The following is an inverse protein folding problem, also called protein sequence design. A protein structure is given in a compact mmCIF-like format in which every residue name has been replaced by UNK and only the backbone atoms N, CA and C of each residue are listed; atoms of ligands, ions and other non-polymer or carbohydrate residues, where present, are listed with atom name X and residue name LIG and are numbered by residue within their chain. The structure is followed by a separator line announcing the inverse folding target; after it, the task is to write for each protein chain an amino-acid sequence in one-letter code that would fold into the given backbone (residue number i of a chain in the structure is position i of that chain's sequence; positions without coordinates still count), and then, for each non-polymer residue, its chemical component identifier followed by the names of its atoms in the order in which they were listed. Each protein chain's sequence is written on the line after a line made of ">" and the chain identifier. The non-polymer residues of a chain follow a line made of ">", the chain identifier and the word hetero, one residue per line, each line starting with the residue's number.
data_IF_382152885253
#
_entry.id   IF_382152885253
#
_cell.length_a   1.000
_cell.length_b   1.000
_cell.length_c   1.000
_cell.angle_alpha   90.00
_cell.angle_beta   90.00
_cell.angle_gamma   90.00
#
_symmetry.space_group_name_H-M   'P 1'
#
loop_
_entity.id
_entity.type
_entity.pdbx_description
1 polymer ?
#
# COMPACT_ATOMS: atom_id res chain seq x y z
N UNK A 1 -6.35 33.70 -10.20
CA UNK A 1 -6.18 33.08 -9.60
C UNK A 1 -6.23 32.81 -9.96
N UNK A 2 -6.56 32.41 -9.81
CA UNK A 2 -6.32 31.67 -9.88
C UNK A 2 -6.54 30.98 -9.88
N UNK A 3 -7.12 31.07 -9.61
CA UNK A 3 -7.31 29.90 -9.42
C UNK A 3 -7.57 29.59 -9.23
N UNK A 4 -7.32 29.55 -10.08
CA UNK A 4 -7.57 28.73 -9.57
C UNK A 4 -7.34 28.19 -9.39
N UNK A 5 -8.12 28.29 -9.89
CA UNK A 5 -7.93 27.78 -9.96
C UNK A 5 -7.36 26.87 -9.65
N UNK A 6 -7.53 27.06 -9.66
CA UNK A 6 -7.83 25.92 -9.70
C UNK A 6 -7.87 25.66 -9.52
N UNK A 7 -8.08 25.75 -9.69
CA UNK A 7 -8.46 24.90 -9.13
C UNK A 7 -9.02 24.36 -9.43
N UNK A 8 -9.30 24.18 -9.63
CA UNK A 8 -9.53 23.52 -10.03
C UNK A 8 -9.80 22.57 -9.99
N UNK A 9 -9.60 22.75 -10.49
CA UNK A 9 -9.50 21.72 -10.64
C UNK A 9 -9.97 21.36 -10.18
N UNK A 10 -9.81 20.85 -10.11
CA UNK A 10 -9.74 20.51 -9.69
C UNK A 10 -10.09 20.39 -9.82
N UNK A 11 -10.04 19.90 -9.96
CA UNK A 11 -10.18 19.40 -9.13
C UNK A 11 -10.27 19.40 -9.33
N UNK A 12 -10.61 19.32 -9.02
CA UNK A 12 -11.59 18.20 -9.05
C UNK A 12 -10.77 17.05 -9.95
N UNK A 13 -10.64 16.75 -10.07
CA UNK A 13 -10.11 15.54 -11.17
C UNK A 13 -9.68 14.79 -9.85
N UNK A 14 -9.27 14.95 -8.67
CA UNK A 14 -8.63 14.36 -8.00
C UNK A 14 -9.94 13.06 -6.69
N UNK A 15 -10.66 14.11 -7.23
CA UNK A 15 -12.07 12.98 -6.22
C UNK A 15 -12.20 11.62 -6.68
N UNK A 16 -12.08 11.32 -7.88
CA UNK A 16 -11.74 9.86 -8.16
C UNK A 16 -10.63 8.86 -7.12
N UNK A 17 -10.11 9.66 -6.88
CA UNK A 17 -8.83 9.23 -6.27
C UNK A 17 -8.91 9.35 -4.73
N UNK A 18 -10.05 9.54 -4.09
CA UNK A 18 -10.31 9.23 -2.61
C UNK A 18 -9.61 8.19 -2.17
N UNK A 19 -9.14 8.05 -1.01
CA UNK A 19 -9.02 6.76 -0.29
C UNK A 19 -7.21 6.82 -0.01
N UNK A 20 -6.73 7.53 -1.18
CA UNK A 20 -5.26 8.17 -2.00
C UNK A 20 -5.05 8.72 -0.38
N UNK A 21 -3.58 7.55 -0.25
CA UNK A 21 -2.79 8.70 0.71
C UNK A 21 -1.27 8.18 0.17
N UNK A 22 -0.37 9.03 0.78
CA UNK A 22 0.80 8.77 0.52
C UNK A 22 1.78 8.86 1.58
N UNK A 23 2.79 7.22 1.39
CA UNK A 23 3.73 7.61 2.62
C UNK A 23 4.97 8.50 2.19
N UNK A 24 5.43 8.20 0.43
CA UNK A 24 6.44 9.24 -0.41
C UNK A 24 5.74 9.39 -0.99
N UNK A 25 5.60 11.24 -1.03
CA UNK A 25 4.65 11.59 -1.77
C UNK A 25 5.15 11.68 -3.56
N UNK A 26 4.80 10.75 -4.58
CA UNK A 26 5.19 10.89 -5.54
C UNK A 26 5.32 9.68 -5.54
N UNK A 27 5.44 9.03 -5.39
CA UNK A 27 6.47 7.50 -5.60
C UNK A 27 5.92 6.22 -4.86
N UNK A 28 5.35 6.34 -3.82
CA UNK A 28 4.65 5.34 -2.79
C UNK A 28 3.28 5.73 -2.36
N UNK A 29 2.30 5.15 -2.61
CA UNK A 29 1.08 5.32 -1.86
C UNK A 29 0.24 4.23 -1.39
N UNK A 30 -0.86 4.48 -0.74
CA UNK A 30 -1.58 3.32 -0.13
C UNK A 30 -3.18 3.64 -0.63
N UNK A 31 -3.61 2.69 -0.29
CA UNK A 31 -5.39 3.17 -0.60
C UNK A 31 -6.36 1.60 -0.46
N UNK A 32 -7.32 1.85 0.37
CA UNK A 32 -8.09 0.43 0.02
C UNK A 32 -8.56 0.04 -1.24
N UNK A 33 -8.78 -1.39 -1.52
CA UNK A 33 -8.90 -2.00 -2.59
C UNK A 33 -10.56 -1.64 -3.44
N UNK A 34 -10.34 -1.97 -4.78
CA UNK A 34 -11.42 -1.98 -5.68
C UNK A 34 -12.82 -2.91 -4.89
N UNK A 35 -12.28 -3.74 -4.23
CA UNK A 35 -13.21 -4.99 -3.90
C UNK A 35 -14.30 -3.89 -2.34
N UNK A 36 -13.16 -2.83 -2.23
CA UNK A 36 -14.50 -2.07 -1.00
C UNK A 36 -14.61 -0.72 -1.88
N UNK A 37 -13.26 -0.48 -2.15
CA UNK A 37 -13.45 1.12 -2.45
C UNK A 37 -13.35 1.31 -3.93
N UNK A 38 -14.95 0.84 -5.24
CA UNK A 38 -14.33 0.35 -6.53
C UNK A 38 -13.56 1.97 -7.08
N UNK A 39 -12.95 1.44 -8.14
CA UNK A 39 -11.49 1.97 -8.85
C UNK A 39 -11.43 2.40 -10.29
N UNK A 40 -11.15 3.35 -10.38
CA UNK A 40 -11.14 3.39 -12.61
C UNK A 40 -9.60 2.82 -12.59
N UNK A 41 -9.04 2.71 -13.76
CA UNK A 41 -7.64 2.68 -13.71
C UNK A 41 -7.12 3.89 -14.69
N UNK A 42 -7.79 4.47 -15.28
CA UNK A 42 -7.44 4.96 -16.16
C UNK A 42 -7.46 6.78 -15.12
N UNK A 43 -7.76 6.66 -14.02
CA UNK A 43 -7.84 7.53 -13.10
C UNK A 43 -6.67 6.95 -12.09
N UNK A 44 -6.13 6.30 -11.69
CA UNK A 44 -5.22 5.71 -11.20
C UNK A 44 -3.69 6.55 -11.99
N UNK A 45 -3.73 6.14 -12.95
CA UNK A 45 -2.68 6.45 -14.07
C UNK A 45 -2.95 7.83 -14.16
N UNK A 46 -4.00 8.66 -14.05
CA UNK A 46 -4.00 10.27 -14.23
C UNK A 46 -3.10 10.55 -12.94
N UNK A 47 -3.98 9.73 -12.09
CA UNK A 47 -3.01 10.48 -10.25
C UNK A 47 -1.78 10.50 -10.03
N UNK A 48 -0.64 9.32 -11.50
CA UNK A 48 0.72 9.34 -11.23
C UNK A 48 0.88 8.33 -11.09
N UNK A 49 0.20 7.34 -10.71
CA UNK A 49 0.14 5.72 -10.64
C UNK A 49 0.81 5.14 -11.65
N UNK A 50 1.48 4.20 -11.81
CA UNK A 50 2.18 3.53 -12.65
C UNK A 50 2.40 1.79 -12.10
N UNK A 51 2.54 1.67 -10.79
CA UNK A 51 2.69 0.03 -10.98
C UNK A 51 1.56 -0.37 -9.28
N UNK A 52 0.85 -1.48 -9.68
CA UNK A 52 0.18 -1.59 -8.56
C UNK A 52 0.49 -2.69 -7.95
N UNK A 53 0.92 -2.94 -6.28
CA UNK A 53 0.87 -4.08 -5.69
C UNK A 53 -0.46 -4.67 -4.42
N UNK A 54 -1.12 -5.81 -4.91
CA UNK A 54 -2.12 -6.25 -4.30
C UNK A 54 -1.18 -7.00 -3.23
N UNK A 55 -1.18 -6.63 -2.02
CA UNK A 55 -1.16 -7.27 -0.43
C UNK A 55 -2.10 -8.25 -0.15
N UNK A 56 -3.49 -8.02 -0.71
CA UNK A 56 -4.72 -9.05 -0.40
C UNK A 56 -4.28 -10.58 -1.44
N UNK A 57 -5.69 -10.88 -1.67
CA UNK A 57 -5.70 -12.14 -2.88
C UNK A 57 -5.99 -11.53 -4.03
N UNK A 58 -5.78 -10.15 -4.14
CA UNK A 58 -6.23 -9.26 -5.37
C UNK A 58 -7.78 -9.70 -5.94
N UNK A 59 -8.68 -9.46 -4.86
CA UNK A 59 -9.61 -9.49 -4.81
C UNK A 59 -10.03 -8.46 -6.09
N UNK A 60 -10.42 -8.43 -6.60
CA UNK A 60 -11.13 -7.30 -8.15
C UNK A 60 -10.45 -7.09 -8.91
N UNK A 61 -8.88 -7.37 -8.92
CA UNK A 61 -8.22 -6.73 -9.61
C UNK A 61 -7.80 -8.21 -10.76
N UNK A 62 -7.84 -7.91 -11.92
CA UNK A 62 -7.66 -8.30 -12.98
C UNK A 62 -6.14 -7.80 -13.95
N UNK A 63 -5.25 -9.22 -14.12
CA UNK A 63 -3.47 -8.14 -13.94
C UNK A 63 -3.87 -7.83 -15.27
N UNK A 64 -4.65 -8.65 -16.58
CA UNK A 64 -5.07 -8.44 -17.87
C UNK A 64 -5.57 -6.89 -18.15
N UNK A 65 -6.16 -6.31 -17.15
CA UNK A 65 -6.47 -5.03 -17.37
C UNK A 65 -5.69 -3.80 -16.78
N UNK A 66 -4.89 -4.05 -15.77
CA UNK A 66 -3.21 -3.20 -15.75
C UNK A 66 -2.81 -3.41 -16.64
N UNK A 67 -2.34 -4.67 -17.46
CA UNK A 67 -1.16 -4.37 -18.31
C UNK A 67 -2.16 -3.48 -19.82
N UNK A 68 -3.24 -3.99 -20.20
CA UNK A 68 -4.25 -2.81 -20.95
C UNK A 68 -4.00 -1.69 -20.74
N UNK A 69 -3.69 -0.88 -19.32
CA UNK A 69 -3.53 0.55 -19.17
C UNK A 69 -2.45 1.00 -18.70
N UNK A 70 -1.08 0.20 -19.32
CA UNK A 70 0.42 -0.01 -18.70
C UNK A 70 0.80 0.12 -17.39
N UNK A 71 -0.01 0.19 -16.57
CA UNK A 71 0.26 -0.39 -15.28
C UNK A 71 0.85 -1.52 -15.12
N UNK A 72 2.08 -1.93 -14.60
CA UNK A 72 3.09 -2.97 -13.62
C UNK A 72 2.01 -3.22 -12.33
N UNK A 73 1.84 -4.51 -12.63
CA UNK A 73 1.32 -5.33 -11.57
C UNK A 73 1.98 -6.61 -10.76
N UNK A 74 1.81 -6.71 -9.56
CA UNK A 74 1.70 -7.91 -8.96
C UNK A 74 1.04 -8.08 -7.74
N UNK A 75 0.51 -9.41 -7.21
CA UNK A 75 0.01 -9.74 -6.46
C UNK A 75 0.54 -10.44 -5.25
N UNK A 76 1.33 -10.40 -4.02
CA UNK A 76 1.68 -10.97 -2.77
C UNK A 76 1.42 -10.85 -1.80
N UNK A 77 0.25 -11.97 -1.81
CA UNK A 77 -1.00 -11.63 -0.16
C UNK A 77 0.09 -12.15 0.35
N UNK A 78 -0.44 -11.71 1.78
CA UNK A 78 -0.07 -11.41 3.81
C UNK A 78 -0.84 -11.87 3.96
N UNK A 79 -0.84 -12.78 5.32
CA UNK A 79 -1.56 -13.48 5.64
C UNK A 79 -3.45 -12.42 6.26
N UNK A 80 -4.45 -12.42 6.27
CA UNK A 80 -5.46 -12.17 6.10
C UNK A 80 -6.18 -12.10 7.41
N UNK A 81 -6.29 -13.45 8.59
CA UNK A 81 -6.89 -13.58 9.29
C UNK A 81 -6.82 -12.28 11.22
N UNK A 82 -7.83 -12.34 11.41
CA UNK A 82 -8.68 -11.07 12.05
C UNK A 82 -9.43 -12.13 13.03
N UNK A 83 -8.52 -12.36 14.86
CA UNK A 83 -7.09 -11.90 14.81
C UNK A 83 -6.09 -13.14 13.96
N UNK A 84 -4.81 -12.84 14.14
CA UNK A 84 -4.00 -13.29 13.44
C UNK A 84 -4.06 -14.78 14.27
N UNK A 85 -3.56 -16.06 13.64
CA UNK A 85 -3.40 -16.86 13.57
C UNK A 85 -2.14 -17.76 13.88
N UNK A 86 -1.90 -18.73 14.48
CA UNK A 86 -0.55 -19.42 14.26
C UNK A 86 0.14 -20.00 12.94
N UNK A 87 0.98 -19.90 12.58
CA UNK A 87 1.56 -19.43 11.36
C UNK A 87 1.50 -18.31 10.50
N UNK A 88 0.69 -16.82 10.81
CA UNK A 88 0.85 -15.87 10.27
C UNK A 88 2.03 -15.05 9.99
N UNK A 89 2.69 -15.11 11.38
CA UNK A 89 4.14 -14.53 11.17
C UNK A 89 4.86 -14.54 9.94
N UNK A 90 4.75 -16.11 9.83
CA UNK A 90 5.89 -17.11 9.34
C UNK A 90 5.62 -16.59 7.58
N UNK A 91 4.41 -16.37 7.16
CA UNK A 91 3.83 -16.40 6.06
C UNK A 91 3.75 -15.02 5.84
N UNK A 92 4.14 -13.75 6.73
CA UNK A 92 3.79 -12.47 6.70
C UNK A 92 5.90 -12.02 6.51
N UNK A 93 6.47 -12.98 6.99
CA UNK A 93 7.80 -12.67 7.05
C UNK A 93 8.32 -13.57 5.96
N UNK A 94 8.01 -14.42 5.03
CA UNK A 94 8.23 -14.86 3.72
C UNK A 94 7.58 -13.81 2.75
N UNK A 95 6.67 -13.03 2.77
CA UNK A 95 5.84 -12.61 2.28
C UNK A 95 7.07 -11.17 2.08
N UNK A 96 6.97 -10.21 2.58
CA UNK A 96 7.40 -9.53 2.79
C UNK A 96 8.50 -8.41 2.05
N UNK A 97 9.72 -9.49 2.14
CA UNK A 97 10.82 -9.10 1.36
C UNK A 97 10.07 -8.97 -0.22
N UNK A 98 9.91 -10.01 -0.63
CA UNK A 98 9.16 -10.10 -2.19
C UNK A 98 8.35 -9.13 -2.31
N UNK A 99 7.46 -8.43 -1.68
CA UNK A 99 6.69 -6.90 -1.53
C UNK A 99 7.87 -5.96 -1.66
N UNK A 100 8.56 -5.86 -0.89
CA UNK A 100 9.73 -4.82 -0.76
C UNK A 100 10.83 -5.12 -2.03
N UNK A 101 10.90 -6.17 -2.49
CA UNK A 101 11.64 -6.32 -3.83
C UNK A 101 11.00 -5.52 -5.42
N UNK A 102 9.43 -5.53 -4.86
CA UNK A 102 8.66 -5.51 -5.98
C UNK A 102 8.78 -3.67 -6.06
N UNK A 103 8.88 -3.38 -4.79
CA UNK A 103 8.71 -1.54 -5.02
C UNK A 103 10.30 -1.26 -5.03
N UNK A 104 11.09 -1.31 -4.61
CA UNK A 104 12.38 -1.43 -4.93
C UNK A 104 13.08 -1.23 -6.32
N UNK A 105 11.80 -2.17 -7.31
CA UNK A 105 12.18 -2.50 -8.63
C UNK A 105 11.28 -1.14 -9.47
N UNK A 106 10.23 -0.76 -8.67
CA UNK A 106 8.93 -0.01 -9.00
C UNK A 106 10.26 1.37 -8.96
N UNK A 107 10.84 2.03 -7.42
CA UNK A 107 11.55 2.77 -7.54
C UNK A 107 12.78 3.05 -8.33
N UNK A 108 13.23 2.21 -8.78
CA UNK A 108 14.91 2.07 -9.84
C UNK A 108 14.10 2.42 -11.49
N UNK A 109 12.92 1.71 -11.53
CA UNK A 109 12.32 2.26 -12.67
C UNK A 109 11.85 3.72 -12.93
N UNK A 110 11.44 4.15 -11.77
CA UNK A 110 10.74 5.62 -11.42
C UNK A 110 9.35 5.07 -11.86
N UNK A 111 8.66 4.47 -11.03
CA UNK A 111 7.17 4.06 -11.57
C UNK A 111 6.71 4.35 -10.13
N UNK A 112 5.87 5.27 -9.67
CA UNK A 112 5.30 5.54 -8.58
C UNK A 112 3.85 4.18 -8.40
N UNK A 113 4.30 3.41 -7.18
CA UNK A 113 3.70 2.37 -6.63
C UNK A 113 2.53 2.70 -5.61
N UNK A 114 1.43 1.75 -5.93
CA UNK A 114 -0.13 1.99 -4.91
C UNK A 114 0.36 0.66 -4.64
N UNK A 115 0.04 0.44 -3.13
CA UNK A 115 -0.32 -0.56 -2.37
C UNK A 115 -1.22 -0.53 -1.59
N UNK A 116 -1.96 -1.87 -2.15
CA UNK A 116 -3.63 -1.75 -1.24
C UNK A 116 -3.47 -3.40 -0.87
N UNK A 117 -4.44 -3.18 0.33
CA UNK A 117 -5.31 -4.66 0.69
C UNK A 117 -7.13 -4.44 0.32
N UNK A 118 -7.42 -4.75 1.44
CA UNK A 118 -9.28 -4.76 1.13
C UNK A 118 -9.63 -2.97 1.85
N UNK A 119 -9.13 -3.08 3.07
CA UNK A 119 -8.93 -1.50 3.25
C UNK A 119 -8.19 -0.31 3.44
N UNK A 120 -6.52 -1.01 2.83
CA UNK A 120 -5.20 -0.16 2.98
C UNK A 120 -5.18 0.28 4.37
N UNK A 121 -5.38 -0.28 5.36
CA UNK A 121 -4.86 0.07 6.65
C UNK A 121 -3.91 -1.26 7.45
N UNK A 122 -3.95 -2.60 7.52
CA UNK A 122 -3.10 -3.46 8.24
C UNK A 122 -1.89 -4.50 6.95
N UNK A 123 -2.78 -4.62 6.31
CA UNK A 123 -1.52 -5.43 5.30
C UNK A 123 -0.29 -4.33 4.49
N UNK A 124 -1.61 -2.99 4.06
CA UNK A 124 -0.49 -2.44 3.40
C UNK A 124 0.17 -1.42 4.03
N UNK A 125 -0.43 -1.00 5.29
CA UNK A 125 0.38 -0.73 6.86
C UNK A 125 1.65 -1.13 6.60
N UNK A 126 1.80 -2.89 7.08
CA UNK A 126 2.43 -3.70 7.02
C UNK A 126 3.92 -3.66 6.65
N UNK A 127 3.68 -3.47 4.99
CA UNK A 127 4.52 -3.45 4.31
C UNK A 127 5.48 -1.78 4.36
N UNK A 128 4.16 -0.76 4.27
CA UNK A 128 4.87 0.60 4.58
C UNK A 128 5.64 0.33 5.47
N UNK A 129 5.47 -0.02 6.84
CA UNK A 129 6.09 -0.10 7.91
C UNK A 129 7.83 -0.54 7.48
N UNK A 130 7.95 -2.10 7.03
CA UNK A 130 8.74 -2.84 6.93
C UNK A 130 9.75 -1.93 5.81
N UNK A 131 8.92 -1.01 4.87
CA UNK A 131 10.16 -0.38 3.66
C UNK A 131 10.42 0.53 4.85
N UNK A 132 9.74 1.22 5.83
CA UNK A 132 10.75 2.50 6.52
C UNK A 132 12.14 1.45 7.39
N UNK A 133 11.82 0.82 7.74
CA UNK A 133 12.44 0.07 8.13
C UNK A 133 13.91 -0.44 7.85
N UNK A 134 13.85 -1.14 6.54
CA UNK A 134 14.48 -1.15 5.58
C UNK A 134 15.42 0.19 5.59
N UNK A 135 14.80 1.38 5.30
CA UNK A 135 15.33 2.48 4.80
C UNK A 135 15.96 3.59 5.99
N UNK A 136 15.90 2.37 7.37
CA UNK A 136 16.62 2.80 8.77
C UNK A 136 16.02 3.09 10.10
N UNK A 137 14.27 3.01 9.76
CA UNK A 137 13.54 3.34 10.76
C UNK A 137 13.42 2.77 11.87
N UNK A 138 13.41 2.11 12.88
CA UNK A 138 13.16 1.49 14.03
C UNK A 138 11.98 0.71 14.29
N UNK A 139 11.49 -0.21 14.29
CA UNK A 139 10.41 -0.67 14.05
C UNK A 139 8.88 -0.17 14.89
N UNK A 140 9.09 0.40 15.96
CA UNK A 140 8.11 1.27 16.74
C UNK A 140 7.74 2.92 15.51
N UNK A 141 9.45 3.20 15.32
CA UNK A 141 8.91 4.90 14.69
C UNK A 141 8.45 4.21 13.49
N UNK A 142 8.56 3.57 12.43
CA UNK A 142 8.22 2.67 11.46
C UNK A 142 6.79 2.85 11.54
N UNK A 143 5.94 2.13 12.93
CA UNK A 143 4.65 1.90 12.68
C UNK A 143 4.09 3.24 13.37
N UNK A 144 4.67 4.05 13.98
CA UNK A 144 4.48 5.29 14.18
C UNK A 144 4.10 6.13 13.00
N UNK A 145 4.74 6.03 12.00
CA UNK A 145 4.91 7.21 10.87
C UNK A 145 3.83 6.23 9.82
N UNK A 146 3.54 5.52 10.00
CA UNK A 146 2.31 4.58 8.93
C UNK A 146 1.22 5.38 9.64
N UNK A 147 1.35 5.35 10.99
CA UNK A 147 0.08 5.61 11.56
C UNK A 147 -0.18 7.13 11.35
N UNK A 148 0.74 8.17 11.26
CA UNK A 148 0.74 9.60 10.79
C UNK A 148 -0.36 9.90 9.65
N UNK A 149 0.18 8.98 8.29
CA UNK A 149 -0.34 9.03 7.17
C UNK A 149 -1.80 8.12 7.13
N UNK A 150 -1.81 7.33 8.28
CA UNK A 150 -3.04 5.86 7.90
C UNK A 150 -3.43 5.73 9.75
N UNK A 151 -4.31 6.73 10.22
CA UNK A 151 -4.06 6.67 11.52
C UNK A 151 -4.92 5.17 11.96
N UNK A 152 -5.94 4.58 10.96
CA UNK A 152 -6.09 3.32 11.20
C UNK A 152 -5.83 2.33 11.23
N UNK A 153 -4.43 2.51 10.54
CA UNK A 153 -3.63 1.11 10.29
C UNK A 153 -3.38 0.43 11.57
N UNK A 154 -3.43 -0.77 11.43
CA UNK A 154 -3.13 -1.68 12.39
C UNK A 154 -4.49 -1.69 13.51
N UNK A 155 -5.71 -1.31 12.73
CA UNK A 155 -6.64 -1.41 13.93
C UNK A 155 -7.37 -2.53 14.23
N UNK A 156 -7.52 -3.49 12.96
CA UNK A 156 -8.05 -4.77 13.44
C UNK A 156 -7.59 -5.62 14.36
N UNK A 157 -8.82 -6.22 15.37
CA UNK A 157 -8.29 -7.10 16.57
C UNK A 157 -6.95 -8.06 15.93
N UNK A 158 -5.90 -7.68 17.22
CA UNK A 158 -4.98 -8.46 16.86
C UNK A 158 -4.16 -7.98 16.20
N UNK A 159 -4.11 -7.25 15.40
CA UNK A 159 -2.83 -6.34 14.36
C UNK A 159 -1.91 -5.47 15.11
N UNK A 160 -2.41 -5.50 15.99
CA UNK A 160 -1.23 -3.79 16.65
C UNK A 160 -0.16 -4.62 17.05
N UNK A 161 -0.27 -5.92 17.73
CA UNK A 161 0.94 -6.67 18.32
C UNK A 161 1.61 -7.44 17.50
N UNK A 162 0.78 -8.08 16.40
CA UNK A 162 0.86 -8.99 14.98
C UNK A 162 1.91 -8.31 14.44
N UNK A 163 1.64 -6.86 13.87
CA UNK A 163 2.66 -5.92 13.00
C UNK A 163 3.88 -5.88 13.39
N UNK A 164 4.02 -5.81 14.88
CA UNK A 164 5.43 -5.47 16.23
C UNK A 164 6.12 -7.47 15.43
N UNK A 165 5.27 -8.18 15.74
CA UNK A 165 5.89 -9.79 16.19
C UNK A 165 6.30 -9.70 14.52
N UNK A 166 6.10 -9.41 13.44
CA UNK A 166 6.47 -9.79 11.85
C UNK A 166 7.61 -8.71 11.89
N UNK A 167 7.45 -7.66 12.45
CA UNK A 167 8.50 -6.42 12.06
C UNK A 167 9.62 -6.70 12.86
N UNK A 168 9.75 -7.44 13.77
CA UNK A 168 10.86 -7.62 14.99
C UNK A 168 11.59 -9.10 14.18
N UNK A 169 10.77 -10.31 13.93
CA UNK A 169 11.45 -11.42 12.99
C UNK A 169 12.09 -10.90 12.09
N UNK A 170 11.42 -9.28 11.47
CA UNK A 170 12.69 -8.98 9.90
C UNK A 170 13.66 -8.21 10.53
N UNK A 171 13.92 -7.60 12.04
CA UNK A 171 14.53 -6.84 12.20
C UNK A 171 16.59 -7.67 12.34
N UNK A 172 17.01 -7.05 11.55
CA UNK A 172 18.44 -7.74 11.35
C UNK A 172 19.23 -7.44 12.81
#
# INVERSE_FOLDING_TARGET
>A
MLSASHVPSHLVCGSSMQHLFWLVEGKIAGRSGPNKDPWDLAELKDSGIRAVLSVNGGEGCEPGSFKHHGLRYECIPFSRNVPPQEGDVAICVAQLPRALAFIQQCEADNLPVLIHCRSGKDRTGLIMAYYLMVNGAAPLHAVSQVRSIRDIAFTAEGWDQFAFDVLYALQE
#
